data_IF_999578411010
#
_entry.id   IF_999578411010
#
_cell.length_a   1.000
_cell.length_b   1.000
_cell.length_c   1.000
_cell.angle_alpha   90.00
_cell.angle_beta   90.00
_cell.angle_gamma   90.00
#
_symmetry.space_group_name_H-M   'P 1'
#
loop_
_entity.id
_entity.type
_entity.pdbx_description
1 polymer ?
#
# COMPACT_ATOMS: atom_id res chain seq x y z
N UNK A 1 6.12 4.64 0.42
CA UNK A 1 4.82 3.90 0.87
C UNK A 1 4.96 2.78 -0.12
N UNK A 2 4.98 2.69 -1.40
CA UNK A 2 4.78 1.09 -2.23
C UNK A 2 6.47 0.59 -2.22
N UNK A 3 7.77 1.59 -2.40
CA UNK A 3 8.66 1.02 -1.84
C UNK A 3 9.02 0.24 -0.30
N UNK A 4 8.47 1.25 0.87
CA UNK A 4 9.19 0.72 2.01
C UNK A 4 8.19 -0.51 2.00
N UNK A 5 7.14 -1.04 1.59
CA UNK A 5 6.24 -1.80 1.74
C UNK A 5 7.28 -3.05 0.88
N UNK A 6 7.43 -2.91 -0.43
CA UNK A 6 8.49 -3.80 -1.08
C UNK A 6 9.67 -4.34 -0.27
N UNK A 7 10.38 -3.29 0.32
CA UNK A 7 11.55 -3.27 0.93
C UNK A 7 11.20 -4.25 2.16
N UNK A 8 10.36 -4.64 2.80
CA UNK A 8 10.18 -6.00 3.93
C UNK A 8 9.83 -6.99 3.62
N UNK A 9 9.65 -7.30 2.21
CA UNK A 9 9.20 -8.51 1.70
C UNK A 9 10.61 -9.08 1.35
N UNK A 10 10.41 -10.80 1.14
CA UNK A 10 11.52 -11.51 0.99
C UNK A 10 11.33 -11.86 -0.28
N UNK A 11 10.13 -12.63 -0.92
CA UNK A 11 9.68 -13.07 -1.94
C UNK A 11 9.69 -12.20 -2.95
N UNK A 12 9.77 -12.62 -4.40
CA UNK A 12 9.30 -11.99 -5.41
C UNK A 12 8.22 -11.90 -5.46
N UNK A 13 7.26 -11.01 -6.25
CA UNK A 13 6.29 -11.00 -6.24
C UNK A 13 5.80 -11.47 -7.50
N UNK A 14 5.17 -12.05 -8.11
CA UNK A 14 4.46 -12.69 -9.21
C UNK A 14 4.20 -11.01 -10.24
N UNK A 15 4.63 -11.32 -11.55
CA UNK A 15 3.88 -10.45 -12.67
C UNK A 15 2.26 -10.85 -12.94
N UNK A 16 1.30 -9.92 -12.66
CA UNK A 16 -0.10 -10.61 -12.82
C UNK A 16 -0.30 -9.66 -14.13
N UNK A 17 -0.83 -10.55 -14.84
CA UNK A 17 -0.66 -9.81 -16.61
C UNK A 17 -1.72 -8.65 -16.70
N UNK A 18 -2.69 -8.03 -15.56
CA UNK A 18 -3.88 -6.92 -15.55
C UNK A 18 -2.88 -5.99 -14.76
N UNK A 19 -2.78 -4.76 -15.12
CA UNK A 19 -3.23 -3.45 -13.97
C UNK A 19 -1.37 -3.25 -13.30
N UNK A 20 0.02 -3.91 -13.73
CA UNK A 20 1.21 -3.39 -13.37
C UNK A 20 1.78 -3.55 -11.90
N UNK A 21 2.86 -3.01 -11.86
CA UNK A 21 3.23 -3.22 -10.12
C UNK A 21 2.38 -2.96 -9.30
N UNK A 22 1.98 -1.83 -8.92
CA UNK A 22 0.99 -1.16 -7.86
C UNK A 22 -0.07 -2.53 -7.84
N UNK A 23 -0.94 -2.79 -9.00
CA UNK A 23 -2.02 -3.71 -8.63
C UNK A 23 -1.17 -5.37 -8.18
N UNK A 24 0.09 -5.46 -8.58
CA UNK A 24 0.42 -7.01 -8.30
C UNK A 24 0.75 -6.78 -7.17
N UNK A 25 1.66 -5.84 -6.95
CA UNK A 25 1.69 -6.10 -5.22
C UNK A 25 0.64 -5.80 -4.68
N UNK A 26 -0.85 -5.43 -4.41
CA UNK A 26 -1.70 -5.20 -3.74
C UNK A 26 -2.42 -6.75 -3.74
N UNK A 27 -2.19 -7.29 -4.80
CA UNK A 27 -3.08 -8.74 -4.83
C UNK A 27 -1.65 -9.60 -4.29
N UNK A 28 -0.76 -9.14 -4.38
CA UNK A 28 0.09 -10.02 -3.59
C UNK A 28 0.16 -10.42 -1.72
N UNK A 29 0.24 -8.80 -1.78
CA UNK A 29 -0.19 -8.74 -0.32
C UNK A 29 -1.57 -8.81 0.21
N UNK A 30 -2.54 -9.24 -0.57
CA UNK A 30 -4.16 -9.75 0.01
C UNK A 30 -4.14 -11.02 -0.21
N UNK A 31 -3.09 -11.75 -1.08
CA UNK A 31 -4.08 -13.13 -0.88
C UNK A 31 -2.64 -14.57 -0.73
N UNK A 32 -1.19 -13.68 -0.67
CA UNK A 32 -0.17 -14.51 -1.08
C UNK A 32 0.59 -14.13 0.48
N UNK A 33 -0.18 -13.03 1.36
CA UNK A 33 1.21 -12.74 2.40
C UNK A 33 1.33 -14.03 3.35
N UNK A 34 0.77 -15.22 3.12
CA UNK A 34 1.25 -16.15 3.59
C UNK A 34 2.53 -17.19 3.26
N UNK A 35 3.10 -16.35 2.11
CA UNK A 35 4.53 -17.19 2.14
C UNK A 35 5.82 -16.27 2.57
N UNK A 36 5.26 -15.03 3.37
CA UNK A 36 6.11 -14.02 4.04
C UNK A 36 6.24 -14.66 5.35
N UNK A 37 7.31 -14.57 5.62
CA UNK A 37 7.52 -14.13 7.36
C UNK A 37 6.81 -13.46 8.16
N UNK A 38 6.33 -12.25 7.57
CA UNK A 38 5.68 -11.20 8.45
C UNK A 38 4.00 -11.90 8.41
N UNK A 39 3.58 -11.36 9.15
CA UNK A 39 1.87 -12.20 9.69
C UNK A 39 0.80 -11.72 8.56
N UNK A 40 0.38 -12.44 8.07
CA UNK A 40 0.09 -12.35 6.79
C UNK A 40 -1.32 -11.14 7.02
N UNK A 41 -2.14 -11.08 7.54
CA UNK A 41 -3.24 -10.19 8.53
C UNK A 41 -2.50 -9.16 8.54
N UNK A 42 -1.33 -8.48 9.06
CA UNK A 42 -0.69 -7.30 8.54
C UNK A 42 -0.42 -6.99 7.29
N UNK A 43 0.49 -7.76 6.52
CA UNK A 43 0.76 -7.21 5.05
C UNK A 43 -0.73 -7.06 4.02
N UNK A 44 -2.43 -7.81 4.78
CA UNK A 44 -3.39 -7.70 4.06
C UNK A 44 -4.13 -6.23 4.80
N UNK A 45 -3.84 -6.22 5.67
CA UNK A 45 -3.46 -4.55 6.14
C UNK A 45 -3.47 -3.19 5.43
N UNK A 46 -2.15 -3.57 5.06
CA UNK A 46 -1.17 -2.26 4.14
C UNK A 46 -1.82 -2.63 3.08
N UNK A 47 -2.12 -3.98 2.13
CA UNK A 47 -2.74 -3.79 1.16
C UNK A 47 -4.00 -3.03 0.70
N UNK A 48 -4.92 -2.91 1.74
CA UNK A 48 -6.16 -1.77 1.95
C UNK A 48 -5.80 -0.40 1.78
N UNK A 49 -4.30 0.20 2.87
CA UNK A 49 -4.41 1.01 2.86
C UNK A 49 -3.67 1.75 1.62
N UNK A 50 -2.89 1.33 0.82
CA UNK A 50 -2.31 0.88 -0.20
C UNK A 50 -3.35 1.21 -1.27
N UNK A 51 -4.05 0.49 -1.82
CA UNK A 51 -5.41 0.41 -2.66
C UNK A 51 -6.08 1.98 -2.67
N UNK A 52 -6.43 2.23 -1.14
CA UNK A 52 -7.28 3.87 -0.68
C UNK A 52 -6.69 5.20 -1.39
N UNK A 53 -4.98 4.57 -0.58
CA UNK A 53 -4.10 5.51 -1.46
C UNK A 53 -3.88 6.36 -2.68
N UNK A 54 -3.65 4.81 -3.71
CA UNK A 54 -3.84 5.09 -5.21
C UNK A 54 -4.92 5.38 -5.66
N UNK A 55 -6.27 5.15 -5.25
CA UNK A 55 -7.51 5.63 -5.59
C UNK A 55 -7.88 7.09 -5.51
N UNK A 56 -7.12 7.70 -4.38
CA UNK A 56 -7.24 8.77 -3.57
C UNK A 56 -6.23 9.93 -4.62
N UNK A 57 -5.55 8.89 -4.74
CA UNK A 57 -4.16 10.06 -5.59
C UNK A 57 -4.45 9.91 -7.53
N UNK A 58 -5.18 8.75 -7.44
CA UNK A 58 -6.36 8.73 -9.27
C UNK A 58 -6.87 10.08 -9.24
N UNK A 59 -7.83 10.11 -8.27
CA UNK A 59 -8.82 11.19 -7.80
C UNK A 59 -8.63 12.43 -8.27
N UNK A 60 -7.38 12.66 -7.45
CA UNK A 60 -6.80 13.97 -7.38
C UNK A 60 -5.82 14.74 -8.81
N UNK A 61 -5.29 13.37 -9.36
CA UNK A 61 -4.99 13.50 -10.70
C UNK A 61 -5.71 13.69 -11.87
N UNK A 62 -6.91 13.25 -11.50
CA UNK A 62 -7.73 13.39 -12.94
C UNK A 62 -9.13 13.66 -12.83
N UNK A 63 -9.58 13.52 -11.61
CA UNK A 63 -10.91 14.15 -11.69
C UNK A 63 -10.70 15.75 -10.87
N UNK A 64 -10.60 16.63 -11.76
CA UNK A 64 -10.14 18.03 -11.66
C UNK A 64 -11.54 18.91 -10.85
N UNK A 65 -12.91 18.28 -10.66
CA UNK A 65 -13.63 18.79 -10.28
C UNK A 65 -14.52 17.71 -8.81
N UNK A 66 -13.36 17.40 -8.41
CA UNK A 66 -13.73 16.39 -7.11
C UNK A 66 -13.76 17.00 -5.75
N UNK A 67 -15.12 17.29 -5.11
CA UNK A 67 -15.04 17.73 -3.78
C UNK A 67 -14.44 17.15 -2.56
N UNK A 68 -13.67 15.30 -3.01
CA UNK A 68 -13.17 14.67 -2.15
C UNK A 68 -11.60 15.42 -2.28
N UNK A 69 -11.11 15.92 -3.30
CA UNK A 69 -9.79 16.49 -3.03
C UNK A 69 -10.15 18.00 -2.25
N UNK A 70 -9.29 18.21 -1.24
CA UNK A 70 -9.21 19.10 -0.15
C UNK A 70 -8.12 19.20 0.79
N UNK A 71 -7.28 20.42 1.23
CA UNK A 71 -6.68 20.51 2.43
C UNK A 71 -6.45 19.32 3.44
N UNK A 72 -7.86 18.85 3.88
CA UNK A 72 -8.06 17.99 5.06
C UNK A 72 -7.07 16.56 4.73
N UNK A 73 -7.75 16.42 3.12
CA UNK A 73 -7.77 14.91 2.37
C UNK A 73 -6.13 14.64 2.11
N UNK A 74 -5.70 15.94 1.94
CA UNK A 74 -3.68 16.04 1.83
C UNK A 74 -3.02 15.75 3.01
N UNK A 75 -3.82 15.96 4.06
CA UNK A 75 -3.07 16.01 5.46
C UNK A 75 -3.74 14.38 5.70
N UNK A 76 -4.81 13.82 5.46
CA UNK A 76 -4.63 12.65 6.13
C UNK A 76 -4.18 11.88 4.83
N UNK A 77 -3.57 11.79 3.69
CA UNK A 77 -2.44 11.19 2.77
C UNK A 77 -1.34 11.12 3.71
N UNK A 78 -0.77 12.61 3.65
CA UNK A 78 0.63 12.08 4.56
C UNK A 78 0.47 11.64 5.59
N UNK A 79 -0.30 11.58 7.00
CA UNK A 79 -0.40 10.61 8.05
C UNK A 79 -0.34 8.98 7.71
N UNK A 80 -1.33 9.04 6.13
CA UNK A 80 -1.41 7.76 6.60
C UNK A 80 -0.06 6.91 5.40
N UNK A 81 0.58 8.08 4.99
CA UNK A 81 1.80 7.39 4.36
C UNK A 81 2.58 7.28 5.39
N UNK A 82 2.76 8.15 6.76
CA UNK A 82 3.82 8.34 7.96
C UNK A 82 2.92 6.74 9.10
N UNK A 83 1.86 6.30 8.82
CA UNK A 83 1.60 5.19 9.47
C UNK A 83 2.13 3.59 8.46
N UNK A 84 2.09 3.94 7.05
CA UNK A 84 2.82 2.53 6.67
C UNK A 84 4.02 2.62 6.62
N UNK A 85 4.58 3.88 6.56
CA UNK A 85 6.27 3.54 7.12
C UNK A 85 6.11 2.70 8.29
N UNK A 86 6.19 3.18 9.37
CA UNK A 86 5.80 2.76 11.18
C UNK A 86 5.21 1.24 11.00
N UNK A 87 4.41 1.22 10.32
CA UNK A 87 3.88 -0.44 10.27
C UNK A 87 5.16 -1.46 9.38
N UNK A 88 5.72 -0.54 8.48
CA UNK A 88 7.20 -1.42 7.80
C UNK A 88 8.19 -1.46 8.92
N UNK A 89 8.30 -0.58 9.44
CA UNK A 89 9.57 -0.56 10.49
C UNK A 89 9.62 -1.45 11.90
N UNK A 90 7.85 -1.32 11.84
CA UNK A 90 7.61 -2.66 13.17
C UNK A 90 7.94 -3.99 13.06
N UNK A 91 7.14 -4.25 11.46
CA UNK A 91 7.51 -5.86 11.01
C UNK A 91 8.95 -5.90 10.52
N UNK A 92 9.60 -5.01 10.27
CA UNK A 92 11.03 -5.33 9.83
C UNK A 92 11.93 -5.95 11.37
N UNK A 93 11.13 -5.14 12.66
CA UNK A 93 12.42 -5.40 13.69
C UNK A 93 11.40 -6.48 14.47
N UNK A 94 10.38 -7.34 13.88
CA UNK A 94 10.01 -8.38 14.39
C UNK A 94 10.15 -9.42 13.77
N UNK A 95 10.87 -9.45 12.60
CA UNK A 95 11.61 -10.76 11.13
C UNK A 95 13.31 -10.95 12.28
#
# INVERSE_FOLDING_TARGET
>A
MYHSVLAILENDIPHYSDGGVHASLLKYLEFSGSCEPHCSKQLKILSYILKSARDMRCKADYDIDSDQISKPSAEDAITRANRVIAMCDTLKAAA
#
